data_IF_884315620235
#
_entry.id   IF_884315620235
#
_cell.length_a   1.000
_cell.length_b   1.000
_cell.length_c   1.000
_cell.angle_alpha   90.00
_cell.angle_beta   90.00
_cell.angle_gamma   90.00
#
_symmetry.space_group_name_H-M   'P 1'
#
loop_
_entity.id
_entity.type
_entity.pdbx_description
1 polymer ?
#
# COMPACT_ATOMS: atom_id res chain seq x y z
N UNK A 1 14.83 -12.36 -7.78
CA UNK A 1 13.16 -11.79 -8.52
C UNK A 1 12.52 -11.21 -7.35
N UNK A 2 11.99 -10.80 -6.89
CA UNK A 2 10.97 -9.91 -6.07
C UNK A 2 9.41 -10.79 -6.41
N UNK A 3 8.57 -10.76 -5.26
CA UNK A 3 7.20 -10.84 -5.41
C UNK A 3 6.31 -10.47 -4.17
N UNK A 4 5.28 -10.48 -4.89
CA UNK A 4 4.17 -9.87 -3.84
C UNK A 4 2.55 -10.16 -4.29
N UNK A 5 2.65 -11.43 -2.95
CA UNK A 5 0.98 -11.42 -2.62
C UNK A 5 0.48 -10.10 -2.16
N UNK A 6 -1.63 -10.70 -1.43
CA UNK A 6 -2.20 -10.22 -1.15
C UNK A 6 -2.82 -11.58 -0.64
N UNK A 7 -3.68 -11.44 0.55
CA UNK A 7 -4.61 -12.32 1.24
C UNK A 7 -5.45 -11.34 1.65
N UNK A 8 -6.81 -11.70 1.36
CA UNK A 8 -8.06 -10.64 1.70
C UNK A 8 -9.08 -11.77 2.08
N UNK A 9 -9.54 -11.70 2.94
CA UNK A 9 -9.41 -10.56 3.70
C UNK A 9 -8.16 -11.85 4.46
N UNK A 10 -7.86 -11.05 5.56
CA UNK A 10 -6.53 -11.98 6.58
C UNK A 10 -7.42 -13.08 7.44
N UNK A 11 -6.02 -13.78 7.21
CA UNK A 11 -6.52 -15.51 8.03
C UNK A 11 -5.38 -15.25 9.16
N UNK A 12 -5.29 -14.76 10.14
CA UNK A 12 -4.69 -15.55 11.49
C UNK A 12 -4.24 -16.54 11.39
N UNK A 13 -4.88 -17.64 11.37
CA UNK A 13 -4.48 -19.50 11.08
C UNK A 13 -3.73 -19.82 10.18
N UNK A 14 -3.29 -18.99 9.20
CA UNK A 14 -2.35 -19.71 7.95
C UNK A 14 -1.26 -19.38 8.77
N UNK A 15 -0.20 -20.48 8.58
CA UNK A 15 1.12 -20.33 8.62
C UNK A 15 1.85 -19.20 7.76
N UNK A 16 1.76 -18.18 8.06
CA UNK A 16 2.56 -17.32 7.45
C UNK A 16 4.10 -17.31 7.35
N UNK A 17 4.72 -18.13 8.27
CA UNK A 17 6.49 -18.44 8.10
C UNK A 17 6.79 -19.89 7.15
N UNK A 18 5.55 -20.96 7.01
CA UNK A 18 5.54 -21.92 6.25
C UNK A 18 5.79 -21.54 4.97
N UNK A 19 4.80 -20.35 4.78
CA UNK A 19 4.28 -19.96 3.54
C UNK A 19 5.72 -19.16 2.80
N UNK A 20 6.11 -18.45 4.03
CA UNK A 20 7.41 -17.22 3.89
C UNK A 20 8.85 -18.07 3.06
N UNK A 21 8.96 -19.61 3.95
CA UNK A 21 9.89 -20.88 3.50
C UNK A 21 9.72 -21.13 2.58
N UNK A 22 8.66 -21.54 1.61
CA UNK A 22 8.10 -22.00 1.06
C UNK A 22 8.70 -21.06 -0.33
N UNK A 23 8.03 -20.02 -0.22
CA UNK A 23 8.36 -18.91 -1.42
C UNK A 23 9.87 -18.55 -1.33
N UNK A 24 10.55 -18.14 -0.46
CA UNK A 24 11.65 -17.46 -0.46
C UNK A 24 12.44 -18.12 0.22
N UNK A 25 12.49 -19.13 0.72
CA UNK A 25 13.76 -20.01 1.61
C UNK A 25 13.96 -19.27 2.41
N UNK A 26 15.24 -18.90 2.25
CA UNK A 26 16.37 -18.43 3.26
C UNK A 26 16.53 -17.20 2.90
N UNK A 27 15.48 -16.47 2.05
CA UNK A 27 15.69 -14.99 1.56
C UNK A 27 14.90 -14.02 2.02
N UNK A 28 15.47 -12.74 2.01
CA UNK A 28 14.78 -11.55 2.38
C UNK A 28 12.72 -11.74 2.12
N UNK A 29 12.00 -11.84 2.82
CA UNK A 29 10.40 -11.19 3.10
C UNK A 29 10.39 -10.88 4.46
N UNK A 30 9.06 -10.18 3.97
CA UNK A 30 8.53 -9.26 4.89
C UNK A 30 6.70 -10.19 4.61
N UNK A 31 5.72 -10.01 5.66
CA UNK A 31 4.67 -9.66 5.93
C UNK A 31 4.13 -9.22 7.19
N UNK A 32 3.08 -8.40 6.49
CA UNK A 32 2.58 -7.22 7.23
C UNK A 32 0.97 -7.11 6.88
N UNK A 33 0.48 -6.73 8.37
CA UNK A 33 -1.23 -6.37 8.12
C UNK A 33 -1.31 -4.51 7.05
N UNK A 34 -2.08 -4.21 6.42
CA UNK A 34 -2.35 -2.99 6.17
C UNK A 34 -2.25 -2.17 6.74
N UNK A 35 -2.85 -2.61 7.81
CA UNK A 35 -3.06 -1.74 9.32
C UNK A 35 -3.83 -2.46 10.63
N UNK A 36 -3.86 -2.09 11.48
CA UNK A 36 -4.12 -2.15 12.74
C UNK A 36 -5.10 -3.12 12.71
N UNK A 37 -5.50 -4.15 12.85
CA UNK A 37 -6.93 -5.16 12.62
C UNK A 37 -7.38 -5.62 11.47
N UNK A 38 -6.36 -5.23 9.99
CA UNK A 38 -6.54 -4.87 8.60
C UNK A 38 -7.41 -6.33 8.10
N UNK A 39 -7.78 -5.64 7.09
CA UNK A 39 -8.47 -6.66 6.41
C UNK A 39 -7.65 -7.27 5.58
N UNK A 40 -6.12 -7.01 5.32
CA UNK A 40 -5.36 -7.26 4.25
C UNK A 40 -4.45 -7.55 5.15
N UNK A 41 -3.70 -8.44 4.30
CA UNK A 41 -1.71 -9.36 4.88
C UNK A 41 -1.61 -9.09 3.28
N UNK A 42 -0.18 -8.14 3.53
CA UNK A 42 0.93 -8.58 2.27
C UNK A 42 2.04 -9.19 2.72
N UNK A 43 2.83 -9.55 1.35
CA UNK A 43 3.84 -10.89 2.00
C UNK A 43 4.37 -10.54 0.93
N UNK A 44 5.33 -10.45 0.66
CA UNK A 44 6.49 -9.65 -0.19
C UNK A 44 8.09 -10.34 0.24
N UNK A 45 8.64 -10.76 -1.42
CA UNK A 45 10.14 -11.29 -0.84
C UNK A 45 10.82 -11.90 -2.02
N UNK A 46 11.84 -12.13 -2.08
CA UNK A 46 13.03 -12.56 -3.02
C UNK A 46 13.02 -13.69 -3.01
N UNK A 47 12.45 -14.43 -4.19
CA UNK A 47 11.82 -15.93 -4.58
C UNK A 47 13.45 -16.80 -4.35
N UNK A 48 13.02 -17.60 -3.85
CA UNK A 48 14.23 -18.82 -3.64
C UNK A 48 14.39 -19.40 -5.36
N UNK A 49 13.45 -19.36 -5.91
CA UNK A 49 13.58 -19.87 -7.72
C UNK A 49 12.67 -19.43 -7.97
N UNK A 50 12.93 -18.59 -9.38
CA UNK A 50 12.49 -18.42 -10.88
C UNK A 50 10.56 -19.30 -10.33
N UNK A 51 9.44 -18.75 -10.97
CA UNK A 51 8.45 -19.78 -11.12
C UNK A 51 7.56 -19.00 -12.65
N UNK A 52 6.96 -19.92 -13.29
CA UNK A 52 6.35 -19.44 -14.68
C UNK A 52 4.86 -19.49 -13.87
N UNK A 53 4.21 -18.45 -14.96
CA UNK A 53 3.02 -17.85 -14.32
C UNK A 53 1.78 -19.59 -14.19
N UNK A 54 1.98 -20.81 -14.57
CA UNK A 54 1.45 -21.49 -14.30
C UNK A 54 1.52 -22.60 -12.62
N UNK A 55 2.98 -21.83 -12.37
CA UNK A 55 3.53 -23.04 -11.62
C UNK A 55 3.03 -21.81 -10.16
N UNK A 56 2.55 -20.45 -10.90
CA UNK A 56 2.32 -19.38 -9.88
C UNK A 56 0.70 -19.74 -9.66
N UNK A 57 -0.14 -19.43 -10.69
CA UNK A 57 -1.77 -20.07 -10.27
C UNK A 57 -1.85 -20.98 -9.64
N UNK A 58 -1.37 -22.48 -9.63
CA UNK A 58 -0.96 -23.51 -8.62
C UNK A 58 -0.98 -23.21 -6.97
N UNK A 59 0.70 -22.68 -6.93
CA UNK A 59 1.01 -22.28 -5.50
C UNK A 59 -0.08 -21.59 -4.87
N UNK A 60 -0.91 -20.34 -5.66
CA UNK A 60 -1.85 -18.89 -5.13
C UNK A 60 -3.17 -20.27 -4.76
N UNK A 61 -3.63 -21.23 -5.76
CA UNK A 61 -4.82 -22.10 -5.59
C UNK A 61 -4.48 -22.78 -4.55
N UNK A 62 -3.08 -23.31 -4.20
CA UNK A 62 -2.50 -24.00 -2.76
C UNK A 62 -3.53 -23.65 -1.68
N UNK A 63 -2.37 -22.45 -1.86
CA UNK A 63 -2.48 -21.62 -0.41
C UNK A 63 -3.86 -20.66 -0.02
N UNK A 64 -4.76 -20.52 -1.25
CA UNK A 64 -6.12 -20.29 -1.41
C UNK A 64 -6.64 -21.68 -0.72
N UNK A 65 -6.94 -23.04 -0.65
CA UNK A 65 -7.22 -23.84 -0.02
C UNK A 65 -7.65 -23.56 1.35
N UNK A 66 -6.02 -23.43 1.84
CA UNK A 66 -5.99 -23.43 3.13
C UNK A 66 -6.80 -22.28 4.13
N UNK A 67 -7.14 -21.39 3.76
CA UNK A 67 -7.95 -19.96 3.63
C UNK A 67 -9.21 -20.17 4.43
N UNK A 68 -9.15 -20.22 5.57
CA UNK A 68 -10.81 -20.24 5.92
C UNK A 68 -11.83 -19.67 5.54
N UNK A 69 -12.08 -18.41 4.38
CA UNK A 69 -13.02 -17.63 3.31
C UNK A 69 -13.30 -19.01 1.88
N UNK A 70 -12.07 -19.80 1.67
CA UNK A 70 -12.54 -20.35 0.68
C UNK A 70 -12.95 -22.06 1.39
N UNK A 71 -12.48 -22.64 2.51
CA UNK A 71 -13.44 -23.35 3.31
C UNK A 71 -14.73 -23.11 3.51
N UNK A 72 -14.95 -21.79 3.76
CA UNK A 72 -16.50 -21.35 3.61
C UNK A 72 -17.25 -20.92 2.14
N UNK A 73 -16.64 -21.03 1.12
CA UNK A 73 -17.05 -20.76 -0.07
C UNK A 73 -15.54 -20.84 -1.01
N UNK A 74 -15.94 -22.16 -1.86
CA UNK A 74 -15.21 -22.76 -2.42
C UNK A 74 -15.19 -21.61 -4.10
N UNK A 75 -16.19 -20.79 -4.18
CA UNK A 75 -15.93 -19.69 -5.21
C UNK A 75 -14.84 -18.36 -4.94
N UNK A 76 -14.55 -18.44 -3.96
CA UNK A 76 -13.94 -17.32 -3.05
C UNK A 76 -12.31 -17.51 -3.33
N UNK A 77 -11.63 -15.99 -3.78
CA UNK A 77 -10.37 -16.16 -4.47
C UNK A 77 -9.44 -15.38 -2.90
N UNK A 78 -9.15 -15.96 -2.30
CA UNK A 78 -8.15 -14.99 -1.17
C UNK A 78 -7.29 -14.51 -1.09
N UNK A 79 -6.63 -15.08 -1.63
CA UNK A 79 -4.86 -14.72 -2.27
C UNK A 79 -4.94 -14.55 -3.35
N UNK A 80 -4.14 -13.61 -3.99
CA UNK A 80 -4.12 -13.13 -5.28
C UNK A 80 -2.55 -12.49 -5.31
N UNK A 81 -1.66 -12.64 -6.52
CA UNK A 81 -0.46 -12.36 -6.90
C UNK A 81 -0.95 -10.53 -7.08
N UNK A 82 0.28 -9.81 -6.50
CA UNK A 82 -0.21 -8.08 -7.14
C UNK A 82 -0.22 -8.45 -8.85
N UNK A 83 -0.27 -7.45 -9.56
CA UNK A 83 0.21 -7.25 -11.08
C UNK A 83 0.99 -6.24 -11.35
N UNK A 84 1.42 -5.12 -10.26
CA UNK A 84 2.86 -4.46 -10.40
C UNK A 84 3.53 -5.33 -9.99
N UNK A 85 4.81 -5.62 -11.07
CA UNK A 85 6.01 -6.15 -10.29
C UNK A 85 6.96 -5.60 -9.33
N UNK A 86 7.03 -6.65 -8.51
CA UNK A 86 7.62 -5.92 -7.16
C UNK A 86 9.04 -5.91 -7.31
N UNK A 87 9.50 -4.48 -6.46
CA UNK A 87 10.46 -4.70 -6.23
C UNK A 87 10.92 -3.95 -4.91
N UNK A 88 11.94 -3.26 -4.41
CA UNK A 88 11.93 -2.79 -2.87
C UNK A 88 11.11 -1.68 -2.45
N UNK A 89 10.89 -1.31 -3.52
CA UNK A 89 10.18 0.12 -3.22
C UNK A 89 8.37 -0.47 -2.96
N UNK A 90 8.34 -1.49 -3.03
CA UNK A 90 6.50 -2.48 -2.42
C UNK A 90 7.25 -2.79 -1.06
N UNK A 91 8.51 -2.86 -0.49
CA UNK A 91 8.31 -2.78 1.08
C UNK A 91 8.28 -1.63 1.72
N UNK A 92 8.59 -0.91 0.96
CA UNK A 92 8.51 0.71 2.18
C UNK A 92 6.99 0.92 1.85
N UNK A 93 6.06 0.73 0.88
CA UNK A 93 4.78 0.83 0.48
C UNK A 93 3.87 -0.12 1.81
N UNK A 94 4.10 -1.24 2.35
CA UNK A 94 3.55 -2.01 2.97
C UNK A 94 4.11 -1.93 4.53
N UNK A 95 5.40 -1.02 4.94
CA UNK A 95 5.48 -0.30 5.40
C UNK A 95 4.91 0.94 6.06
N UNK A 96 3.81 1.25 5.74
CA UNK A 96 2.98 2.49 6.11
C UNK A 96 2.40 2.77 7.27
N UNK A 97 2.32 1.85 8.28
CA UNK A 97 1.65 1.86 9.27
C UNK A 97 3.15 1.46 10.45
N UNK A 98 3.16 1.48 11.74
CA UNK A 98 4.38 1.82 12.69
C UNK A 98 4.45 0.01 12.52
N UNK A 99 5.56 -0.34 12.13
CA UNK A 99 6.17 -2.06 12.48
C UNK A 99 5.73 -2.93 13.15
N UNK A 100 6.06 -2.07 14.59
CA UNK A 100 5.64 -3.22 15.77
C UNK A 100 4.00 -3.49 16.10
N UNK A 101 3.39 -2.79 14.90
CA UNK A 101 1.69 -2.94 15.95
C UNK A 101 1.30 -4.10 14.58
N UNK A 102 1.89 -4.04 13.30
CA UNK A 102 1.65 -4.47 11.96
C UNK A 102 2.16 -6.10 11.38
N UNK A 103 3.66 -6.08 12.00
CA UNK A 103 3.96 -7.34 11.39
C UNK A 103 3.92 -8.44 11.89
N UNK A 104 3.55 -9.65 10.54
CA UNK A 104 3.13 -10.82 11.02
C UNK A 104 4.17 -11.83 11.42
N UNK A 105 5.07 -11.93 9.98
CA UNK A 105 6.34 -12.48 9.97
C UNK A 105 7.61 -11.55 9.40
N UNK A 106 9.10 -11.62 9.64
CA UNK A 106 10.23 -10.97 8.79
C UNK A 106 11.19 -12.20 8.51
N UNK A 107 11.91 -11.74 8.11
CA UNK A 107 13.06 -12.57 8.03
C UNK A 107 14.06 -11.76 6.71
N UNK A 108 15.23 -11.41 6.98
CA UNK A 108 16.49 -10.81 6.51
C UNK A 108 16.25 -9.61 6.51
N UNK A 109 15.16 -9.11 7.98
CA UNK A 109 15.42 -7.60 8.43
C UNK A 109 15.15 -7.58 9.87
N UNK A 110 16.46 -6.56 10.17
CA UNK A 110 16.23 -6.24 11.77
C UNK A 110 15.19 -5.23 12.32
N UNK A 111 15.18 -4.47 13.46
CA UNK A 111 14.38 -3.92 13.65
C UNK A 111 14.08 -2.74 13.26
N UNK A 112 15.65 -2.22 12.97
CA UNK A 112 15.74 -1.15 12.40
C UNK A 112 15.46 -0.56 11.09
N UNK A 113 15.90 -1.84 10.25
CA UNK A 113 15.54 -2.01 9.03
C UNK A 113 14.12 -1.78 8.58
N UNK A 114 13.13 -1.78 9.64
CA UNK A 114 11.64 -1.69 9.41
C UNK A 114 11.56 -0.29 9.79
N UNK A 115 11.87 0.26 10.87
CA UNK A 115 12.01 1.36 11.00
C UNK A 115 12.32 2.12 9.92
N UNK A 116 13.70 2.15 9.48
CA UNK A 116 13.60 3.11 8.12
C UNK A 116 13.10 3.11 6.87
N UNK A 117 12.32 1.78 6.40
CA UNK A 117 11.43 1.68 5.71
C UNK A 117 9.60 2.41 6.11
N UNK A 118 9.32 2.36 7.38
CA UNK A 118 8.54 3.15 8.10
C UNK A 118 8.65 4.91 7.99
N UNK A 119 9.88 5.32 8.02
CA UNK A 119 9.77 6.78 7.54
C UNK A 119 10.43 6.85 6.10
N UNK A 120 11.21 6.42 5.49
CA UNK A 120 10.90 6.74 3.88
C UNK A 120 9.65 6.57 3.45
N UNK A 121 8.64 5.39 4.08
CA UNK A 121 7.30 5.42 3.56
C UNK A 121 6.55 7.07 4.62
N UNK A 122 6.56 7.54 5.17
CA UNK A 122 6.14 8.65 5.50
C UNK A 122 6.82 9.68 4.97
N UNK A 123 8.17 9.64 4.40
CA UNK A 123 8.56 10.90 3.77
C UNK A 123 8.13 10.91 1.93
N UNK A 124 8.46 9.79 1.48
CA UNK A 124 7.63 10.17 0.24
C UNK A 124 6.27 10.31 0.44
N UNK A 125 4.94 9.65 1.35
CA UNK A 125 3.74 10.42 1.42
C UNK A 125 3.89 11.23 1.74
N UNK A 126 4.75 12.50 2.45
CA UNK A 126 4.76 13.76 2.45
C UNK A 126 5.61 14.68 1.29
N UNK A 127 6.55 14.05 0.50
CA UNK A 127 6.41 14.56 -0.87
C UNK A 127 5.56 14.32 -2.09
N UNK A 128 4.70 13.02 -1.58
CA UNK A 128 3.53 13.31 -2.52
C UNK A 128 2.53 14.32 -2.00
N UNK A 129 2.22 14.74 -0.63
CA UNK A 129 1.50 15.32 -0.16
C UNK A 129 2.03 16.65 0.15
N UNK A 130 2.89 17.10 0.12
CA UNK A 130 3.66 18.25 0.22
C UNK A 130 2.74 19.76 -0.22
N UNK A 131 2.38 20.48 0.74
CA UNK A 131 2.44 21.93 0.35
C UNK A 131 1.30 22.63 -0.98
N UNK A 132 0.01 21.47 -0.81
CA UNK A 132 -1.12 22.26 -1.76
C UNK A 132 -1.85 23.20 -1.01
N UNK A 133 -1.46 23.34 0.00
CA UNK A 133 -1.84 24.65 0.86
C UNK A 133 -1.26 26.35 1.02
N UNK A 134 0.51 25.56 1.06
CA UNK A 134 1.54 27.03 0.54
C UNK A 134 0.98 27.15 -1.08
N UNK A 135 0.98 25.96 -2.04
CA UNK A 135 0.68 26.71 -3.44
C UNK A 135 -0.54 27.90 -3.98
N UNK A 136 -1.71 26.85 -2.76
CA UNK A 136 -3.01 27.57 -2.82
C UNK A 136 -3.20 28.55 -2.27
N UNK A 137 -2.43 29.05 -1.16
CA UNK A 137 -2.74 30.45 -0.70
C UNK A 137 -1.79 30.75 -1.30
N UNK A 138 -0.13 31.12 -2.06
CA UNK A 138 -0.08 31.85 -3.14
C UNK A 138 -0.59 32.16 -4.04
N UNK A 139 -1.33 30.93 -4.30
CA UNK A 139 -2.14 31.25 -5.83
C UNK A 139 -3.68 32.32 -5.45
N UNK A 140 -4.21 32.13 -4.33
CA UNK A 140 -5.23 33.13 -3.74
C UNK A 140 -4.98 34.06 -3.44
N UNK A 141 -3.73 34.53 -2.66
CA UNK A 141 -3.69 35.46 -2.26
C UNK A 141 -3.82 35.64 -1.01
N UNK A 142 -3.78 37.00 -0.44
CA UNK A 142 -4.25 37.53 0.97
C UNK A 142 -5.22 38.28 0.76
N UNK A 143 -6.24 38.84 0.06
CA UNK A 143 -7.37 39.86 -0.09
C UNK A 143 -8.42 38.89 -0.25
N UNK A 144 -9.17 38.22 0.65
CA UNK A 144 -10.21 37.33 0.28
C UNK A 144 -11.44 37.89 1.43
N UNK A 145 -11.74 38.95 1.70
CA UNK A 145 -12.36 39.85 2.76
C UNK A 145 -13.70 40.07 1.87
N UNK A 146 -13.67 40.00 0.65
CA UNK A 146 -14.46 39.97 -0.19
C UNK A 146 -15.57 39.14 -0.73
N UNK A 147 -14.60 37.96 -0.78
CA UNK A 147 -15.31 36.76 -1.27
C UNK A 147 -16.27 36.11 -0.62
N UNK A 148 -16.97 35.98 -0.75
CA UNK A 148 -17.95 34.78 -0.38
C UNK A 148 -17.19 32.95 0.12
N UNK A 149 -17.78 32.46 1.03
CA UNK A 149 -17.65 31.19 1.17
C UNK A 149 -17.62 30.22 0.33
N UNK A 150 -18.35 30.28 -0.68
CA UNK A 150 -18.78 29.29 -2.32
C UNK A 150 -17.63 29.74 -3.36
N UNK A 151 -16.98 31.30 -3.10
CA UNK A 151 -16.22 31.28 -4.04
C UNK A 151 -14.64 31.34 -3.54
N UNK A 152 -14.63 31.73 -2.52
CA UNK A 152 -13.12 30.59 -2.11
C UNK A 152 -13.14 29.65 -1.85
N UNK A 153 -14.16 28.72 -1.74
CA UNK A 153 -14.04 27.00 -1.93
C UNK A 153 -14.26 26.20 -3.36
N UNK A 154 -14.72 27.27 -4.22
CA UNK A 154 -14.21 27.39 -5.77
C UNK A 154 -12.75 27.33 -6.25
N UNK A 155 -12.07 28.31 -5.47
CA UNK A 155 -11.48 28.81 -6.02
C UNK A 155 -10.28 27.91 -5.58
N UNK A 156 -9.68 27.33 -3.85
CA UNK A 156 -9.12 26.19 -3.13
C UNK A 156 -9.09 25.20 -3.83
N UNK A 157 -10.07 24.56 -4.77
CA UNK A 157 -10.83 23.39 -5.33
C UNK A 157 -9.80 23.38 -6.28
N UNK A 158 -9.93 24.53 -7.25
CA UNK A 158 -9.19 24.82 -8.46
C UNK A 158 -7.90 25.01 -8.51
N UNK A 159 -7.03 25.36 -7.36
CA UNK A 159 -5.76 25.63 -7.37
C UNK A 159 -5.15 24.25 -6.79
N UNK A 160 -5.70 23.53 -6.01
CA UNK A 160 -5.40 22.52 -5.66
C UNK A 160 -5.41 21.43 -6.59
N UNK A 161 -6.35 21.54 -7.44
CA UNK A 161 -6.53 21.01 -9.01
C UNK A 161 -5.16 21.04 -9.80
N UNK A 162 -4.86 22.42 -9.81
CA UNK A 162 -3.82 23.26 -10.77
C UNK A 162 -2.28 22.32 -10.10
N UNK A 163 -2.29 22.26 -9.04
CA UNK A 163 -1.04 21.89 -8.06
C UNK A 163 -0.61 20.66 -8.39
N UNK A 164 -1.84 19.65 -8.24
CA UNK A 164 -1.62 18.28 -8.50
C UNK A 164 -1.61 17.69 -10.11
N UNK A 165 -1.61 18.97 -10.94
CA UNK A 165 -1.51 18.76 -12.54
C UNK A 165 -0.43 19.11 -12.84
N UNK A 166 0.18 19.96 -11.97
CA UNK A 166 1.14 21.21 -12.92
C UNK A 166 3.00 19.63 -12.02
N UNK A 167 2.10 19.54 -11.10
CA UNK A 167 3.18 18.50 -10.38
C UNK A 167 3.71 17.66 -10.39
N UNK A 168 2.83 16.61 -11.46
CA UNK A 168 2.60 15.07 -11.61
C UNK A 168 1.89 14.63 -10.73
N UNK A 169 2.06 14.81 -9.52
CA UNK A 169 1.89 13.90 -8.30
C UNK A 169 0.20 13.31 -8.35
N UNK A 170 -0.10 12.33 -7.67
CA UNK A 170 -1.38 11.31 -7.69
C UNK A 170 -2.71 12.03 -7.02
N UNK A 171 -3.81 12.69 -7.59
CA UNK A 171 -5.06 13.21 -6.91
C UNK A 171 -5.14 12.71 -5.85
N UNK A 172 -5.49 12.97 -4.83
CA UNK A 172 -6.20 12.82 -3.58
C UNK A 172 -7.63 11.90 -4.46
N UNK A 173 -8.46 11.02 -3.67
CA UNK A 173 -9.38 10.60 -4.28
C UNK A 173 -10.44 11.81 -3.89
N UNK A 174 -10.34 12.25 -3.21
CA UNK A 174 -11.49 13.50 -2.81
C UNK A 174 -11.39 14.59 -3.60
N UNK A 175 -10.41 14.46 -4.63
CA UNK A 175 -10.21 15.95 -5.45
C UNK A 175 -11.82 15.46 -6.07
N UNK A 176 -12.05 15.27 -6.64
CA UNK A 176 -13.62 14.97 -7.30
C UNK A 176 -14.61 15.28 -6.59
N UNK A 177 -14.71 15.05 -5.77
CA UNK A 177 -15.79 15.15 -4.71
C UNK A 177 -15.90 17.12 -4.18
N UNK A 178 -14.49 17.46 -4.15
CA UNK A 178 -14.23 18.79 -4.21
C UNK A 178 -14.61 19.52 -4.78
N UNK A 179 -14.71 19.27 -6.07
CA UNK A 179 -14.70 19.82 -7.42
C UNK A 179 -16.19 19.47 -8.44
N UNK A 180 -16.93 18.81 -7.50
CA UNK A 180 -18.73 18.58 -8.35
C UNK A 180 -19.16 19.23 -7.75
N UNK A 181 -19.20 20.73 -7.15
CA UNK A 181 -20.15 21.42 -6.88
C UNK A 181 -20.10 23.08 -7.30
#
# INVERSE_FOLDING_TARGET
MLAHLIVKPYDPSMDYASVCNDLFGDNKCLVMLEKKGGDHCHIQGELKAPKTEEQWRNYIGDLAMEHYRRKQDPKSRPVKRRKLEADEVGFQYMAKELPTSVVIYKQGFSDEDLQELYEKSNEHRDELQSKPGEYIAEKIGGDTESWTPGELHKRVCYYAFQYYLAEGKMRPPNIKILCEH
#
